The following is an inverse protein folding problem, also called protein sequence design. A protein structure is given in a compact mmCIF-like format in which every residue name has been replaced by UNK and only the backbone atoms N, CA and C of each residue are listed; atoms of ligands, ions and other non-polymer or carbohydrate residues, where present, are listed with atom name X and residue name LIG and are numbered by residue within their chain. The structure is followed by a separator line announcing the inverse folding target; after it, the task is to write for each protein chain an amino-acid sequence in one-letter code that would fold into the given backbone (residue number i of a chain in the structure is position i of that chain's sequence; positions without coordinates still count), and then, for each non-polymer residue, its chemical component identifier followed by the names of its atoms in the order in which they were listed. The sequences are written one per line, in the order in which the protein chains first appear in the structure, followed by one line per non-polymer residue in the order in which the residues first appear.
data_IF_538719736177
#
_entry.id   IF_538719736177
#
_cell.length_a   1.000
_cell.length_b   1.000
_cell.length_c   1.000
_cell.angle_alpha   90.00
_cell.angle_beta   90.00
_cell.angle_gamma   90.00
#
_symmetry.space_group_name_H-M   'P 1'
#
loop_
_entity.id
_entity.type
_entity.pdbx_description
1 polymer ?
#
# COMPACT_ATOMS: atom_id res chain seq x y z
N UNK A 1 -0.63 3.29 -5.83
CA UNK A 1 0.79 3.76 -5.90
C UNK A 1 1.90 2.86 -6.70
N UNK A 2 2.94 3.15 -7.47
CA UNK A 2 3.87 2.34 -8.26
C UNK A 2 4.80 2.13 -7.79
N UNK A 3 4.73 2.27 -6.17
CA UNK A 3 6.33 2.22 -5.54
C UNK A 3 6.29 1.60 -4.02
N UNK A 4 7.43 0.60 -3.73
CA UNK A 4 7.12 -0.34 -2.71
C UNK A 4 7.44 0.26 -1.54
N UNK A 5 6.12 0.10 -0.71
CA UNK A 5 5.99 1.16 0.62
C UNK A 5 6.06 -0.39 1.32
N UNK A 6 6.66 0.00 2.81
CA UNK A 6 7.07 -1.08 3.87
C UNK A 6 5.71 -1.50 4.60
N UNK A 7 4.49 -0.51 4.32
CA UNK A 7 3.33 -0.81 5.12
C UNK A 7 2.55 0.40 3.80
N UNK A 8 1.13 0.18 3.79
CA UNK A 8 -0.02 1.10 3.24
C UNK A 8 0.14 2.29 3.80
N UNK A 9 0.68 3.33 2.61
CA UNK A 9 0.63 4.82 3.75
C UNK A 9 -0.58 5.40 4.46
N UNK A 10 -0.54 5.70 5.61
CA UNK A 10 -1.72 5.79 6.36
C UNK A 10 -2.08 7.23 5.73
N UNK A 11 -1.20 8.43 5.13
CA UNK A 11 -1.89 9.84 4.35
C UNK A 11 -2.62 9.34 2.99
N UNK A 12 -2.67 8.23 2.41
CA UNK A 12 -3.40 7.73 0.81
C UNK A 12 -4.79 7.10 1.47
N UNK A 13 -4.53 6.11 3.07
CA UNK A 13 -5.49 5.80 3.32
C UNK A 13 -6.88 6.81 3.56
N UNK A 14 -6.09 8.27 4.33
CA UNK A 14 -6.99 8.90 4.92
C UNK A 14 -7.96 9.73 3.97
N UNK A 15 -6.72 10.11 2.56
CA UNK A 15 -7.66 10.26 1.61
C UNK A 15 -8.21 10.06 0.33
N UNK A 16 -8.60 8.21 0.62
CA UNK A 16 -9.66 7.52 0.26
C UNK A 16 -10.66 8.14 0.48
N UNK A 17 -11.87 8.38 -0.50
CA UNK A 17 -13.38 8.54 0.03
C UNK A 17 -13.92 6.64 0.33
N UNK A 18 -14.77 6.81 0.51
CA UNK A 18 -15.88 5.56 1.39
C UNK A 18 -15.59 4.65 -0.01
N UNK A 19 -16.07 3.32 0.44
CA UNK A 19 -15.96 2.41 -1.13
C UNK A 19 -14.46 2.81 -1.86
N UNK A 20 -13.85 3.22 -1.73
CA UNK A 20 -12.42 3.28 -2.51
C UNK A 20 -11.43 2.28 -2.37
N UNK A 21 -10.58 2.32 -3.42
CA UNK A 21 -9.77 0.99 -3.79
C UNK A 21 -8.16 1.87 -3.60
N UNK A 22 -7.22 1.38 -3.07
CA UNK A 22 -5.72 1.47 -3.39
C UNK A 22 -5.15 0.40 -3.30
N UNK A 23 -4.71 0.20 -4.62
CA UNK A 23 -3.54 -0.77 -4.68
C UNK A 23 -2.06 -0.11 -4.41
N UNK A 24 -1.31 -0.91 -3.90
CA UNK A 24 -0.06 -0.12 -3.50
C UNK A 24 1.07 -1.99 -3.40
N UNK A 25 2.20 -2.00 -4.31
CA UNK A 25 2.89 -3.00 -3.67
C UNK A 25 3.53 -2.93 -2.20
N UNK A 26 3.50 -3.89 -1.44
CA UNK A 26 3.55 -3.92 -0.34
C UNK A 26 4.90 -5.00 0.15
N UNK A 27 6.06 -4.68 0.75
CA UNK A 27 6.71 -5.63 1.30
C UNK A 27 8.01 -5.31 1.91
N UNK A 28 9.25 -6.43 1.63
CA UNK A 28 10.12 -5.65 2.90
C UNK A 28 11.16 -5.54 1.54
N UNK A 29 12.11 -4.44 2.02
CA UNK A 29 13.46 -3.34 1.15
C UNK A 29 14.22 -4.84 0.47
N UNK A 30 14.41 -4.94 -0.64
CA UNK A 30 15.29 -5.67 -1.68
C UNK A 30 14.90 -6.85 -1.49
N UNK A 31 13.21 -8.00 -0.99
CA UNK A 31 12.84 -8.59 -1.02
C UNK A 31 11.30 -9.31 -1.77
N UNK A 32 10.72 -9.90 -1.57
CA UNK A 32 9.66 -10.16 -2.38
C UNK A 32 8.42 -8.95 -1.64
N UNK A 33 7.67 -8.71 -2.96
CA UNK A 33 7.09 -7.71 -2.50
C UNK A 33 5.34 -8.09 -3.29
N UNK A 34 4.00 -7.84 -2.42
CA UNK A 34 2.97 -7.96 -2.60
C UNK A 34 2.17 -7.33 -3.22
N UNK A 35 1.21 -7.58 -4.24
CA UNK A 35 0.34 -6.40 -4.50
C UNK A 35 -0.67 -6.45 -4.01
N UNK A 36 -0.61 -5.09 -2.89
CA UNK A 36 -2.16 -5.39 -2.03
C UNK A 36 -3.17 -4.22 -2.22
N UNK A 37 -4.49 -4.95 -2.42
CA UNK A 37 -5.95 -3.80 -2.79
C UNK A 37 -6.20 -3.69 -1.13
N UNK A 38 -6.46 -2.12 -0.91
CA UNK A 38 -6.94 -2.11 0.15
C UNK A 38 -8.26 -1.15 -0.50
N UNK A 39 -9.06 -1.71 0.20
CA UNK A 39 -10.78 -1.44 -0.20
C UNK A 39 -10.85 -0.63 1.46
N UNK A 40 -11.51 0.95 1.43
CA UNK A 40 -11.96 1.43 2.58
C UNK A 40 -14.07 1.24 2.19
N UNK A 41 -14.09 0.47 3.48
CA UNK A 41 -15.53 -0.06 4.13
C UNK A 41 -16.45 1.72 4.62
N UNK A 42 -17.58 0.81 4.67
CA UNK A 42 -18.44 1.98 5.44
C UNK A 42 -18.39 1.93 6.79
N UNK A 43 -18.10 3.10 7.50
CA UNK A 43 -16.76 3.49 9.22
C UNK A 43 -14.99 3.37 8.64
N UNK A 44 -14.76 3.38 7.84
CA UNK A 44 -13.45 3.78 7.86
C UNK A 44 -12.07 2.33 8.18
N UNK A 45 -13.08 1.08 8.07
CA UNK A 45 -12.13 0.31 8.11
C UNK A 45 -11.26 0.03 6.80
N UNK A 46 -10.62 -1.28 6.74
CA UNK A 46 -9.63 -1.49 5.42
C UNK A 46 -9.92 -2.82 5.29
N UNK A 47 -10.16 -2.93 4.63
CA UNK A 47 -10.41 -4.99 3.66
C UNK A 47 -8.87 -4.79 2.85
N UNK A 48 -8.42 -5.79 3.17
CA UNK A 48 -7.42 -5.91 2.43
C UNK A 48 -6.90 -7.34 1.39
N UNK A 49 -6.58 -7.22 0.08
CA UNK A 49 -6.44 -8.27 -0.56
C UNK A 49 -5.03 -8.48 -1.25
N UNK A 50 -4.55 -9.47 -0.45
CA UNK A 50 -3.12 -9.72 -1.33
C UNK A 50 -3.61 -10.37 -2.58
N UNK A 51 -2.66 -9.78 -4.27
CA UNK A 51 -2.79 -10.50 -5.56
C UNK A 51 -1.51 -10.82 -5.78
N UNK A 52 -0.86 -11.52 -5.07
CA UNK A 52 0.39 -12.15 -5.73
C UNK A 52 1.60 -11.52 -5.18
N UNK A 53 2.56 -11.61 -6.31
CA UNK A 53 3.50 -11.12 -6.16
C UNK A 53 4.45 -9.75 -7.12
N UNK A 54 4.80 -9.41 -6.81
CA UNK A 54 5.38 -7.92 -7.83
C UNK A 54 6.82 -7.43 -7.74
N UNK A 55 7.13 -6.72 -8.32
CA UNK A 55 8.52 -5.68 -7.86
C UNK A 55 8.49 -4.31 -8.71
N UNK A 56 8.36 -3.94 -7.95
CA UNK A 56 8.53 -2.43 -7.88
C UNK A 56 9.77 -1.60 -7.25
N UNK A 57 10.11 -0.22 -7.90
CA UNK A 57 11.10 0.65 -7.15
C UNK A 57 10.46 0.77 -5.52
N UNK A 58 11.64 1.35 -5.15
CA UNK A 58 11.41 1.55 -3.25
C UNK A 58 10.55 2.76 -3.41
N UNK A 59 9.61 3.11 -2.72
CA UNK A 59 8.82 4.32 -1.83
C UNK A 59 9.73 5.15 -0.70
N UNK A 60 10.55 5.79 -1.50
CA UNK A 60 11.54 6.65 -0.45
C UNK A 60 11.04 7.64 0.14
N UNK A 61 10.17 8.22 1.36
CA UNK A 61 10.33 9.49 2.19
C UNK A 61 9.88 9.04 3.60
N UNK A 62 9.17 10.39 4.01
CA UNK A 62 8.18 10.32 5.30
C UNK A 62 7.48 9.21 5.76
N UNK A 63 6.77 8.62 4.68
CA UNK A 63 5.59 7.35 5.39
C UNK A 63 6.30 6.40 3.87
N UNK A 64 7.46 6.14 3.83
CA UNK A 64 8.29 5.02 2.92
C UNK A 64 9.34 4.45 3.55
N UNK A 65 10.13 3.98 2.98
CA UNK A 65 11.41 3.84 3.28
C UNK A 65 12.44 4.44 3.66
N UNK A 66 13.31 5.38 4.67
CA UNK A 66 14.40 5.64 5.03
C UNK A 66 15.27 5.15 4.70
N UNK A 67 16.42 6.27 3.48
CA UNK A 67 17.48 5.90 3.29
C UNK A 67 18.44 6.10 4.21
#
# INVERSE_FOLDING_TARGET
VTACAPELPKPLVEQMKISGKLGAPVGQHYMFQTWIVAEKCDKGELKIEERGGCSFVPLVGKYGWKT
#
